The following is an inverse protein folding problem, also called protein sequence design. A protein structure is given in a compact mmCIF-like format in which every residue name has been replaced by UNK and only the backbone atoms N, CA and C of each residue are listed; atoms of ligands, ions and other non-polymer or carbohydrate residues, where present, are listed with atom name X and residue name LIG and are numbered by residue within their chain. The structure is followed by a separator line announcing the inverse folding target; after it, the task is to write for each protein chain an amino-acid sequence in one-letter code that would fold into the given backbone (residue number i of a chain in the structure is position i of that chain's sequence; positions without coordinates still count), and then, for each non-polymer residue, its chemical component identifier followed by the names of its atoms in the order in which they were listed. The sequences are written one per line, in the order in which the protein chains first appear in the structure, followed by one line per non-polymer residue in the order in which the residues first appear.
data_IF_750046677974
#
_entry.id   IF_750046677974
#
_cell.length_a   1.000
_cell.length_b   1.000
_cell.length_c   1.000
_cell.angle_alpha   90.00
_cell.angle_beta   90.00
_cell.angle_gamma   90.00
#
_symmetry.space_group_name_H-M   'P 1'
#
loop_
_entity.id
_entity.type
_entity.pdbx_description
1 polymer ?
#
# COMPACT_ATOMS: atom_id res chain seq x y z
N UNK A 1 1.62 -23.31 14.13
CA UNK A 1 1.60 -22.93 12.80
C UNK A 1 2.44 -21.84 13.45
N UNK A 2 3.46 -20.69 12.98
CA UNK A 2 3.68 -19.47 13.68
C UNK A 2 2.72 -18.24 12.62
N UNK A 3 1.78 -17.83 13.41
CA UNK A 3 0.78 -16.71 13.13
C UNK A 3 1.59 -15.32 12.51
N UNK A 4 2.25 -15.58 11.44
CA UNK A 4 3.19 -14.60 10.87
C UNK A 4 2.39 -13.38 10.17
N UNK A 5 1.98 -11.99 10.52
CA UNK A 5 1.03 -11.11 10.08
C UNK A 5 1.70 -10.09 9.45
N UNK A 6 1.27 -9.41 8.64
CA UNK A 6 1.62 -7.94 8.09
C UNK A 6 0.29 -7.28 7.52
N UNK A 7 0.90 -5.80 7.97
CA UNK A 7 -0.30 -4.73 8.22
C UNK A 7 0.99 -3.74 7.41
N UNK A 8 -0.17 -2.72 7.12
CA UNK A 8 0.32 -1.46 6.38
C UNK A 8 -0.17 -0.23 7.14
N UNK A 9 0.65 1.11 7.56
CA UNK A 9 0.47 2.02 7.72
C UNK A 9 0.98 3.43 6.15
N UNK A 10 0.40 4.12 6.44
CA UNK A 10 0.25 5.20 5.77
C UNK A 10 1.36 6.12 5.68
N UNK A 11 2.05 7.08 5.46
CA UNK A 11 2.58 8.42 5.85
C UNK A 11 1.70 9.65 6.18
N UNK A 12 0.76 9.68 5.10
CA UNK A 12 -0.29 10.38 4.70
C UNK A 12 -1.65 9.91 4.52
N UNK A 13 -2.64 10.16 5.04
CA UNK A 13 -4.38 9.76 4.54
C UNK A 13 -4.64 9.17 3.58
N UNK A 14 -4.09 10.38 2.33
CA UNK A 14 -4.29 10.38 1.03
C UNK A 14 -3.16 10.10 0.44
N UNK A 15 -2.89 9.83 -1.21
CA UNK A 15 -1.77 9.55 -1.71
C UNK A 15 -2.30 10.46 -2.61
N UNK A 16 -1.22 11.64 -2.98
CA UNK A 16 -1.57 12.44 -4.36
C UNK A 16 -0.43 12.20 -5.24
N UNK A 17 -0.73 12.43 -6.65
CA UNK A 17 -0.19 12.01 -7.24
C UNK A 17 0.86 13.19 -7.44
N UNK A 18 1.99 13.53 -8.19
CA UNK A 18 2.57 12.23 -8.95
C UNK A 18 3.21 11.39 -8.18
N UNK A 19 3.53 9.86 -8.27
CA UNK A 19 4.20 9.05 -7.67
C UNK A 19 4.95 8.23 -8.25
N UNK A 20 6.24 8.44 -7.69
CA UNK A 20 7.61 7.90 -8.34
C UNK A 20 7.75 6.29 -7.80
N UNK A 21 8.23 5.71 -8.97
CA UNK A 21 8.53 4.38 -8.79
C UNK A 21 9.50 4.25 -7.73
N UNK A 22 9.22 3.70 -6.70
CA UNK A 22 10.00 3.31 -5.64
C UNK A 22 10.13 4.35 -4.65
N UNK A 23 9.08 5.49 -4.56
CA UNK A 23 8.33 6.24 -3.59
C UNK A 23 8.43 5.52 -2.76
N UNK A 24 8.98 5.69 -1.31
CA UNK A 24 8.76 5.88 0.10
C UNK A 24 7.12 6.03 0.65
N UNK A 25 5.98 5.77 0.57
CA UNK A 25 4.83 6.29 0.98
C UNK A 25 4.50 5.42 3.06
N UNK A 26 4.67 4.27 2.81
CA UNK A 26 4.45 3.93 4.32
C UNK A 26 5.35 3.04 4.47
N UNK A 27 4.86 1.93 6.02
CA UNK A 27 5.47 1.31 6.66
C UNK A 27 5.01 -0.32 6.63
N UNK A 28 5.65 -0.82 6.28
CA UNK A 28 4.98 -2.65 6.42
C UNK A 28 5.46 -3.34 7.88
N UNK A 29 4.44 -3.61 8.63
CA UNK A 29 4.94 -3.82 9.77
C UNK A 29 4.69 -5.67 9.91
N UNK A 30 5.67 -6.19 10.02
CA UNK A 30 5.70 -7.96 10.45
C UNK A 30 5.45 -7.75 11.91
N UNK A 31 4.10 -8.70 11.95
CA UNK A 31 3.63 -9.20 13.56
C UNK A 31 3.74 -10.75 13.23
N UNK A 32 4.27 -11.09 14.48
CA UNK A 32 4.33 -12.30 15.37
C UNK A 32 3.86 -12.53 16.25
N UNK A 33 2.71 -13.18 16.63
CA UNK A 33 1.69 -13.38 17.93
C UNK A 33 1.41 -12.01 18.62
N UNK A 34 0.95 -10.83 17.35
CA UNK A 34 0.33 -9.30 17.88
C UNK A 34 1.76 -8.48 18.46
N UNK A 35 2.93 -9.11 17.93
CA UNK A 35 4.49 -8.45 18.59
C UNK A 35 4.99 -7.51 17.17
N UNK A 36 5.12 -6.51 16.46
CA UNK A 36 5.92 -6.31 15.29
C UNK A 36 7.44 -6.92 15.88
N UNK A 37 7.76 -7.66 15.41
CA UNK A 37 8.99 -7.84 14.96
C UNK A 37 10.00 -7.33 13.88
N UNK A 38 9.54 -6.55 12.65
CA UNK A 38 10.08 -6.27 11.79
C UNK A 38 9.82 -5.30 10.77
N UNK A 39 10.21 -4.27 10.39
CA UNK A 39 9.37 -3.29 9.47
C UNK A 39 9.88 -3.04 8.56
N UNK A 40 9.51 -2.56 6.95
CA UNK A 40 10.07 -2.14 5.78
C UNK A 40 9.71 -1.61 4.85
N UNK A 41 10.02 -0.49 4.34
CA UNK A 41 9.39 0.73 3.66
C UNK A 41 8.38 0.47 2.55
N UNK A 42 7.38 0.43 2.68
CA UNK A 42 6.28 0.51 1.70
C UNK A 42 6.75 1.15 0.83
N UNK A 43 6.38 0.88 -0.62
CA UNK A 43 6.92 1.63 -2.09
C UNK A 43 6.28 1.48 -3.06
N UNK A 44 5.74 3.02 -3.85
CA UNK A 44 5.26 2.81 -4.92
C UNK A 44 6.14 1.51 -6.35
N UNK A 45 4.92 0.88 -6.66
CA UNK A 45 5.87 -0.34 -7.75
C UNK A 45 5.61 0.41 -9.01
N UNK A 46 4.71 1.16 -9.44
CA UNK A 46 4.28 1.44 -10.74
C UNK A 46 4.41 2.89 -10.73
N UNK A 47 5.25 4.07 -11.60
CA UNK A 47 5.01 5.21 -11.67
C UNK A 47 3.82 5.71 -11.82
N UNK A 48 2.84 7.01 -11.21
CA UNK A 48 1.71 7.37 -10.95
C UNK A 48 1.93 8.98 -11.70
N UNK A 49 1.65 9.22 -12.74
CA UNK A 49 1.80 10.62 -13.27
C UNK A 49 0.56 11.12 -12.89
N UNK A 50 0.85 12.73 -12.30
CA UNK A 50 -0.58 13.49 -12.46
C UNK A 50 -1.19 13.19 -13.71
N UNK A 51 -2.60 13.39 -13.69
CA UNK A 51 -3.95 13.42 -14.88
C UNK A 51 -4.98 12.67 -14.72
N UNK A 52 -5.59 12.93 -15.80
CA UNK A 52 -6.57 11.83 -15.93
C UNK A 52 -6.84 10.13 -16.44
N UNK A 53 -5.07 9.78 -16.08
CA UNK A 53 -5.11 8.16 -15.97
C UNK A 53 -5.30 7.81 -14.45
N UNK A 54 -4.36 8.70 -13.44
CA UNK A 54 -4.68 8.34 -11.80
C UNK A 54 -6.04 7.98 -11.56
N UNK A 55 -7.17 8.10 -11.77
CA UNK A 55 -8.42 8.29 -11.47
C UNK A 55 -8.84 6.87 -12.13
N UNK A 56 -8.62 6.70 -13.29
CA UNK A 56 -8.70 5.04 -13.78
C UNK A 56 -7.74 4.24 -12.75
N UNK A 57 -6.61 4.66 -12.12
CA UNK A 57 -5.76 3.42 -11.57
C UNK A 57 -6.29 3.26 -10.37
N UNK A 58 -7.03 4.28 -9.57
CA UNK A 58 -7.75 4.15 -7.76
C UNK A 58 -8.73 3.70 -8.16
N UNK A 59 -9.68 3.31 -9.49
CA UNK A 59 -10.72 2.98 -9.53
C UNK A 59 -10.33 1.35 -9.73
N UNK A 60 -9.66 0.96 -10.90
CA UNK A 60 -9.11 -0.48 -10.53
C UNK A 60 -8.52 -1.27 -9.46
N UNK A 61 -8.04 -0.48 -8.57
CA UNK A 61 -7.33 -1.19 -7.52
C UNK A 61 -8.46 -1.10 -6.26
N UNK A 62 -9.46 -0.04 -5.76
CA UNK A 62 -10.86 -0.25 -5.68
C UNK A 62 -11.40 -1.76 -5.88
N UNK A 63 -11.85 -1.82 -7.10
CA UNK A 63 -12.29 -2.99 -7.32
C UNK A 63 -12.14 -4.39 -7.26
N UNK A 64 -10.72 -4.54 -7.11
CA UNK A 64 -9.87 -5.40 -6.98
C UNK A 64 -9.91 -5.81 -5.67
N UNK A 65 -9.91 -4.30 -4.64
CA UNK A 65 -10.13 -4.84 -3.34
C UNK A 65 -11.40 -5.37 -2.91
N UNK A 66 -12.19 -5.42 -3.59
CA UNK A 66 -13.90 -5.40 -3.46
C UNK A 66 -13.95 -6.66 -3.56
N UNK A 67 -13.64 -7.40 -4.70
CA UNK A 67 -13.39 -8.84 -5.16
C UNK A 67 -12.97 -9.22 -4.28
N UNK A 68 -11.66 -9.25 -3.70
CA UNK A 68 -10.81 -9.84 -2.89
C UNK A 68 -12.15 -10.48 -1.13
N UNK A 69 -12.26 -9.57 -0.98
CA UNK A 69 -12.98 -9.13 0.29
C UNK A 69 -14.49 -9.12 0.36
N UNK A 70 -15.41 -8.75 -0.70
CA UNK A 70 -16.78 -8.93 -1.21
C UNK A 70 -17.24 -10.54 -1.41
#
# INVERSE_FOLDING_TARGET
MKDLKASYVLNTAELHAPLQKNQVVGTINFQLDGKTIEQRPLVVLQEIPEGNFFGKIIDYIKLMFHHWFG
#
